data_IF_033372462901
#
_entry.id   IF_033372462901
#
_cell.length_a   1.000
_cell.length_b   1.000
_cell.length_c   1.000
_cell.angle_alpha   90.00
_cell.angle_beta   90.00
_cell.angle_gamma   90.00
#
_symmetry.space_group_name_H-M   'P 1'
#
loop_
_entity.id
_entity.type
_entity.pdbx_description
1 polymer ?
#
# COMPACT_ATOMS: atom_id res chain seq x y z
N UNK A 1 8.41 4.14 -5.89
CA UNK A 1 7.72 3.07 -4.72
C UNK A 1 7.88 1.67 -5.40
N UNK A 2 6.52 1.37 -6.39
CA UNK A 2 6.25 0.42 -6.98
C UNK A 2 7.34 0.01 -8.36
N UNK A 3 7.53 0.97 -9.02
CA UNK A 3 8.64 0.33 -9.89
C UNK A 3 10.17 -0.13 -9.46
N UNK A 4 10.34 0.64 -7.58
CA UNK A 4 11.57 -0.74 -7.41
C UNK A 4 11.44 -1.92 -6.69
N UNK A 5 10.37 -1.91 -6.12
CA UNK A 5 9.40 -3.31 -6.27
C UNK A 5 10.20 -4.40 -6.90
N UNK A 6 8.94 -3.56 -8.64
CA UNK A 6 9.35 -4.58 -9.75
C UNK A 6 10.39 -4.92 -9.90
N UNK A 7 11.48 -4.07 -9.65
CA UNK A 7 12.99 -4.40 -9.98
C UNK A 7 13.62 -5.03 -9.10
N UNK A 8 13.33 -5.19 -7.74
CA UNK A 8 13.77 -6.57 -6.93
C UNK A 8 13.07 -7.31 -7.45
N UNK A 9 11.95 -8.03 -7.36
CA UNK A 9 11.08 -8.72 -7.96
C UNK A 9 12.00 -9.70 -9.06
N UNK A 10 11.94 -8.84 -10.31
CA UNK A 10 12.44 -9.13 -11.30
C UNK A 10 13.97 -10.02 -11.35
N UNK A 11 14.71 -8.62 -10.43
CA UNK A 11 15.90 -9.35 -9.65
C UNK A 11 16.16 -10.51 -9.43
N UNK A 12 15.49 -11.21 -8.47
CA UNK A 12 15.11 -12.43 -7.81
C UNK A 12 14.92 -13.52 -8.61
N UNK A 13 13.51 -13.29 -9.46
CA UNK A 13 13.30 -14.26 -10.39
C UNK A 13 14.33 -14.63 -11.49
N UNK A 14 14.92 -13.68 -11.94
CA UNK A 14 16.42 -14.18 -12.73
C UNK A 14 17.50 -14.69 -12.05
N UNK A 15 17.77 -14.50 -10.59
CA UNK A 15 18.39 -15.41 -9.91
C UNK A 15 18.08 -16.84 -9.28
N UNK A 16 16.66 -17.03 -9.33
CA UNK A 16 16.25 -18.67 -9.59
C UNK A 16 16.02 -18.92 -10.79
N UNK A 17 16.04 -18.39 -11.88
CA UNK A 17 16.06 -19.22 -13.51
C UNK A 17 17.50 -19.43 -13.40
N UNK A 18 18.73 -18.77 -13.05
CA UNK A 18 19.94 -19.43 -12.88
C UNK A 18 20.50 -20.19 -12.43
N UNK A 19 19.30 -20.61 -11.41
CA UNK A 19 19.23 -22.33 -10.76
C UNK A 19 18.17 -23.45 -11.28
N UNK A 20 17.64 -22.93 -12.00
CA UNK A 20 16.66 -23.74 -12.88
C UNK A 20 15.51 -23.70 -11.96
N UNK A 21 15.16 -22.93 -11.38
CA UNK A 21 13.58 -22.47 -10.20
C UNK A 21 13.31 -21.45 -11.13
N UNK A 22 11.64 -21.65 -10.91
CA UNK A 22 10.51 -20.49 -11.07
C UNK A 22 10.14 -19.59 -10.44
N UNK A 23 9.99 -20.49 -9.59
CA UNK A 23 9.36 -20.07 -7.98
C UNK A 23 10.24 -19.67 -6.71
N UNK A 24 9.59 -18.19 -6.02
CA UNK A 24 9.84 -17.41 -4.88
C UNK A 24 9.61 -18.31 -3.93
N UNK A 25 10.17 -17.61 -2.50
CA UNK A 25 9.29 -18.34 -0.85
C UNK A 25 9.81 -16.95 -0.54
N UNK A 26 8.87 -16.17 0.19
CA UNK A 26 8.45 -15.03 0.67
C UNK A 26 8.36 -15.17 1.68
N UNK A 27 9.05 -14.06 2.64
CA UNK A 27 8.76 -14.01 4.09
C UNK A 27 8.49 -12.51 4.74
N UNK A 28 7.32 -12.60 5.26
CA UNK A 28 6.71 -10.90 5.23
C UNK A 28 6.90 -10.94 7.14
N UNK A 29 7.70 -10.43 7.61
CA UNK A 29 8.54 -9.55 8.89
C UNK A 29 7.54 -9.11 9.59
N UNK A 30 6.16 -9.44 10.42
CA UNK A 30 5.80 -8.09 11.16
C UNK A 30 6.07 -7.65 12.33
N UNK A 31 7.09 -8.17 12.90
CA UNK A 31 7.70 -7.44 14.22
C UNK A 31 7.84 -5.96 14.01
N UNK A 32 7.24 -5.43 15.06
CA UNK A 32 6.91 -3.61 15.05
C UNK A 32 5.41 -3.00 14.40
N UNK A 33 4.98 -3.85 13.59
CA UNK A 33 3.64 -3.67 12.59
C UNK A 33 2.39 -2.96 13.76
N UNK A 34 2.20 -1.71 13.00
CA UNK A 34 1.48 -0.63 13.46
C UNK A 34 0.23 -0.29 12.61
N UNK A 35 -0.74 -1.39 12.73
CA UNK A 35 -1.86 -0.28 11.87
C UNK A 35 -2.12 0.66 11.32
N UNK A 36 -1.74 1.54 12.38
CA UNK A 36 -1.97 3.58 12.18
C UNK A 36 -1.05 3.37 10.68
N UNK A 37 0.16 3.07 10.65
CA UNK A 37 1.32 3.32 9.48
C UNK A 37 0.38 2.99 7.96
N UNK A 38 -0.86 1.59 8.09
CA UNK A 38 -1.09 1.48 7.15
C UNK A 38 -2.63 2.09 7.22
N UNK A 39 -3.08 2.64 7.60
CA UNK A 39 -4.34 3.15 7.91
C UNK A 39 -4.07 4.34 7.11
N UNK A 40 -2.87 4.76 6.66
CA UNK A 40 -2.35 6.10 5.90
C UNK A 40 -2.28 5.86 4.57
N UNK A 41 -3.70 6.52 3.84
CA UNK A 41 -3.97 5.74 2.30
C UNK A 41 -3.03 5.97 1.52
N UNK A 42 -1.96 7.05 0.88
CA UNK A 42 -1.30 6.65 0.39
C UNK A 42 0.03 5.24 0.79
N UNK A 43 -0.34 4.49 1.67
CA UNK A 43 0.50 3.92 1.84
C UNK A 43 -0.25 2.45 1.74
N UNK A 44 -1.56 2.42 2.00
CA UNK A 44 -2.55 1.49 1.68
C UNK A 44 -2.58 1.31 0.41
N UNK A 45 -2.66 2.59 -0.67
CA UNK A 45 -2.77 2.43 -2.10
C UNK A 45 -1.69 1.78 -2.65
N UNK A 46 -0.41 2.00 -2.08
CA UNK A 46 0.69 1.40 -2.52
C UNK A 46 0.89 -0.21 -2.32
N UNK A 47 0.53 -0.74 -1.24
CA UNK A 47 0.05 -2.13 -1.09
C UNK A 47 -0.88 -2.96 -1.77
N UNK A 48 -2.09 -2.21 -2.42
CA UNK A 48 -2.88 -2.75 -3.14
C UNK A 48 -2.53 -2.59 -4.32
N UNK A 49 -2.01 -1.75 -4.80
CA UNK A 49 -1.18 -1.71 -6.29
C UNK A 49 0.08 -2.28 -6.46
N UNK A 50 0.41 -2.37 -5.57
CA UNK A 50 1.22 -3.49 -5.38
C UNK A 50 0.83 -5.10 -5.46
N UNK A 51 -0.26 -5.37 -4.60
CA UNK A 51 -0.52 -6.70 -4.81
C UNK A 51 -1.94 -7.27 -6.06
N UNK A 52 -2.01 -5.87 -6.81
CA UNK A 52 -2.68 -6.25 -8.29
C UNK A 52 -2.11 -6.12 -9.04
N UNK A 53 -1.06 -5.58 -9.47
CA UNK A 53 0.33 -5.60 -10.42
C UNK A 53 0.69 -7.03 -10.25
N UNK A 54 1.45 -7.61 -8.94
CA UNK A 54 1.43 -8.90 -8.67
C UNK A 54 0.81 -9.77 -9.33
N UNK A 55 -0.76 -9.97 -8.73
CA UNK A 55 -1.64 -11.19 -9.34
C UNK A 55 -1.71 -10.60 -10.84
N UNK A 56 -1.60 -10.02 -11.63
CA UNK A 56 -1.86 -9.42 -12.86
C UNK A 56 -0.66 -10.17 -13.84
N UNK A 57 0.41 -9.90 -13.44
CA UNK A 57 1.68 -9.85 -13.99
C UNK A 57 2.55 -11.04 -14.03
N UNK A 58 2.24 -11.81 -12.53
CA UNK A 58 2.98 -12.88 -12.41
C UNK A 58 2.02 -13.77 -11.70
N UNK A 59 1.71 -14.23 -12.74
CA UNK A 59 0.89 -15.65 -12.18
C UNK A 59 1.88 -16.98 -11.73
N UNK A 60 1.63 -17.61 -10.62
CA UNK A 60 2.30 -19.04 -10.22
C UNK A 60 3.52 -18.88 -9.75
N UNK A 61 4.46 -17.77 -10.07
CA UNK A 61 5.75 -17.96 -9.08
C UNK A 61 6.16 -17.39 -7.92
N UNK A 62 4.76 -18.49 -6.72
CA UNK A 62 5.03 -18.11 -5.60
C UNK A 62 4.73 -19.54 -4.90
N UNK A 63 6.14 -20.06 -4.57
CA UNK A 63 6.37 -21.23 -3.56
C UNK A 63 5.52 -21.65 -2.44
N UNK A 64 5.77 -20.41 -1.70
CA UNK A 64 5.12 -20.19 -0.40
C UNK A 64 5.32 -18.87 0.46
N UNK A 65 4.49 -18.77 1.22
CA UNK A 65 4.50 -16.97 1.53
C UNK A 65 4.09 -17.25 3.16
N UNK A 66 5.14 -16.38 3.99
CA UNK A 66 5.43 -16.96 5.48
C UNK A 66 5.18 -15.33 5.77
N UNK A 67 4.40 -15.31 6.66
CA UNK A 67 3.64 -14.04 7.43
C UNK A 67 3.74 -14.27 8.84
N UNK A 68 5.05 -13.70 9.42
CA UNK A 68 5.89 -14.27 10.94
C UNK A 68 5.39 -12.63 11.81
N UNK A 69 5.47 -13.25 13.02
CA UNK A 69 5.24 -12.15 14.22
C UNK A 69 4.27 -11.17 14.14
N UNK A 70 3.38 -11.62 13.26
CA UNK A 70 1.82 -11.26 13.34
C UNK A 70 1.16 -10.74 14.44
N UNK A 71 0.89 -9.40 14.44
CA UNK A 71 0.14 -9.01 16.16
C UNK A 71 -1.29 -9.62 15.12
N UNK A 72 -1.90 -9.72 16.49
CA UNK A 72 -3.27 -9.75 16.55
C UNK A 72 -4.27 -8.71 15.60
N UNK A 73 -4.03 -7.44 15.39
CA UNK A 73 -4.44 -6.84 14.62
C UNK A 73 -4.01 -7.04 13.29
N UNK A 74 -3.13 -7.32 12.45
CA UNK A 74 -3.00 -7.81 11.46
C UNK A 74 -4.38 -7.99 11.08
N UNK A 75 -5.20 -9.03 11.62
CA UNK A 75 -6.30 -10.06 10.81
C UNK A 75 -6.60 -9.08 10.20
N UNK A 76 -7.05 -7.57 10.82
CA UNK A 76 -7.80 -6.50 10.29
C UNK A 76 -7.17 -6.28 8.68
N UNK A 77 -5.65 -5.99 8.87
CA UNK A 77 -5.46 -5.57 7.39
C UNK A 77 -5.26 -6.99 6.43
N UNK A 78 -4.68 -8.01 7.08
CA UNK A 78 -5.27 -9.36 6.21
C UNK A 78 -6.56 -9.14 5.91
N UNK A 79 -7.79 -9.38 6.44
CA UNK A 79 -9.24 -9.14 5.87
C UNK A 79 -9.15 -8.26 4.70
N UNK A 80 -8.88 -7.31 4.42
CA UNK A 80 -8.92 -6.28 3.30
C UNK A 80 -7.78 -6.21 2.24
N UNK A 81 -6.64 -6.95 2.42
CA UNK A 81 -5.88 -7.51 1.02
C UNK A 81 -6.49 -8.67 0.30
N UNK A 82 -7.02 -9.64 1.02
CA UNK A 82 -7.31 -10.93 0.98
C UNK A 82 -8.21 -11.09 -0.01
N UNK A 83 -8.83 -9.73 -0.23
CA UNK A 83 -9.86 -9.75 -1.42
C UNK A 83 -8.92 -9.14 -2.41
N UNK A 84 -7.93 -8.78 -2.95
CA UNK A 84 -7.07 -8.22 -4.09
C UNK A 84 -6.12 -9.71 -4.25
N UNK A 85 -6.27 -10.87 -3.80
CA UNK A 85 -5.61 -11.84 -4.06
C UNK A 85 -6.41 -13.21 -4.64
N UNK A 86 -5.93 -13.94 -5.50
CA UNK A 86 -6.48 -14.96 -6.07
C UNK A 86 -6.25 -15.95 -5.18
N UNK A 87 -6.88 -17.18 -5.53
CA UNK A 87 -6.98 -18.49 -4.19
C UNK A 87 -5.31 -19.38 -4.20
N UNK A 88 -5.32 -19.55 -5.23
CA UNK A 88 -3.93 -19.74 -5.55
C UNK A 88 -2.87 -19.00 -4.69
N UNK A 89 -2.96 -18.15 -4.58
CA UNK A 89 -1.82 -17.14 -3.80
C UNK A 89 -2.34 -17.32 -2.32
N UNK A 90 -3.52 -16.97 -2.19
CA UNK A 90 -4.01 -17.43 -0.63
C UNK A 90 -3.71 -18.57 -0.04
N UNK A 91 -3.76 -19.52 -0.87
CA UNK A 91 -3.37 -21.17 -0.20
C UNK A 91 -2.06 -21.19 0.21
N UNK A 92 -1.23 -20.36 -0.60
CA UNK A 92 0.13 -20.02 -0.63
C UNK A 92 0.54 -19.57 0.99
N UNK A 93 -0.43 -18.64 1.76
CA UNK A 93 -0.29 -17.55 2.82
C UNK A 93 -0.18 -18.58 4.10
N UNK A 94 0.46 -18.72 4.65
CA UNK A 94 0.80 -19.75 5.82
C UNK A 94 1.24 -18.09 7.11
N UNK A 95 0.14 -17.98 8.17
CA UNK A 95 0.36 -16.78 8.97
C UNK A 95 0.44 -17.31 10.33
N UNK A 96 1.69 -16.81 11.19
CA UNK A 96 1.88 -17.25 12.28
C UNK A 96 2.27 -15.83 13.69
N UNK A 97 1.71 -16.13 14.51
CA UNK A 97 1.76 -15.20 15.91
C UNK A 97 3.28 -14.94 15.70
N UNK A 98 3.75 -13.93 16.96
CA UNK A 98 5.03 -13.90 17.69
C UNK A 98 5.71 -14.96 18.55
N UNK A 99 5.36 -16.48 17.42
CA UNK A 99 6.37 -17.20 18.54
C UNK A 99 7.28 -18.09 17.42
N UNK A 100 8.53 -18.11 17.85
CA UNK A 100 9.79 -18.47 17.04
C UNK A 100 9.64 -20.05 16.94
N UNK A 101 9.25 -20.86 18.55
CA UNK A 101 8.68 -22.41 17.89
C UNK A 101 8.52 -22.98 17.19
N UNK A 102 6.97 -22.07 16.27
CA UNK A 102 6.12 -22.65 15.49
C UNK A 102 6.61 -22.02 14.06
N UNK A 103 7.01 -20.68 14.02
CA UNK A 103 7.42 -20.36 12.43
C UNK A 103 8.72 -20.41 12.14
N UNK A 104 9.64 -20.46 13.02
CA UNK A 104 10.99 -21.03 12.34
C UNK A 104 11.02 -22.40 11.46
N UNK A 105 10.31 -23.73 12.59
CA UNK A 105 10.35 -24.99 11.63
C UNK A 105 9.52 -24.58 10.54
N UNK A 106 8.63 -23.80 10.32
CA UNK A 106 7.88 -23.61 9.16
C UNK A 106 8.38 -22.89 8.30
N UNK A 107 9.54 -22.05 7.89
CA UNK A 107 10.51 -21.74 7.17
C UNK A 107 11.35 -22.14 6.75
N UNK A 108 11.79 -23.44 7.60
CA UNK A 108 12.75 -24.79 7.66
C UNK A 108 12.29 -25.73 6.18
N UNK A 109 10.92 -25.92 6.06
CA UNK A 109 10.40 -26.93 5.74
C UNK A 109 10.60 -26.38 3.95
N UNK A 110 10.75 -24.84 3.34
CA UNK A 110 10.90 -24.89 2.25
C UNK A 110 12.29 -24.09 2.46
N UNK A 111 13.32 -23.67 3.37
CA UNK A 111 14.49 -22.74 2.83
C UNK A 111 15.50 -24.05 3.48
N UNK A 112 16.31 -24.29 3.21
CA UNK A 112 17.46 -24.99 3.81
C UNK A 112 18.39 -23.98 4.34
N UNK A 113 18.65 -24.30 5.67
CA UNK A 113 19.63 -23.51 7.52
C UNK A 113 20.52 -22.21 6.75
N UNK A 114 21.28 -22.79 5.45
CA UNK A 114 22.41 -22.14 5.44
C UNK A 114 21.98 -20.94 3.77
N UNK A 115 20.73 -20.84 4.19
CA UNK A 115 20.27 -19.83 2.84
C UNK A 115 19.53 -19.01 3.55
N UNK A 116 19.16 -19.04 5.11
CA UNK A 116 18.32 -18.73 6.03
C UNK A 116 18.91 -17.75 7.09
N UNK A 117 18.71 -16.42 7.27
CA UNK A 117 19.45 -15.86 8.03
C UNK A 117 19.09 -16.33 9.57
N UNK A 118 20.27 -16.41 10.43
CA UNK A 118 20.05 -16.81 11.48
C UNK A 118 19.56 -16.37 12.86
N UNK A 119 18.90 -15.02 12.61
CA UNK A 119 17.73 -14.17 13.16
C UNK A 119 16.39 -15.29 12.72
N UNK A 120 16.19 -15.47 11.43
CA UNK A 120 15.35 -16.58 11.24
C UNK A 120 15.21 -18.02 11.13
N UNK A 121 16.43 -18.52 12.06
CA UNK A 121 16.30 -19.86 12.48
C UNK A 121 17.30 -20.78 11.17
N UNK A 122 18.16 -20.23 10.57
CA UNK A 122 18.92 -20.81 9.91
C UNK A 122 20.51 -20.27 10.32
N UNK A 123 21.50 -20.63 9.59
CA UNK A 123 22.82 -20.32 9.88
C UNK A 123 23.45 -19.65 9.30
N UNK A 124 23.01 -18.75 8.17
CA UNK A 124 22.96 -17.54 7.33
C UNK A 124 23.83 -16.31 8.40
N UNK A 125 24.68 -15.76 8.54
CA UNK A 125 25.25 -14.61 8.87
C UNK A 125 26.37 -13.67 8.25
N UNK A 126 26.09 -12.26 8.40
CA UNK A 126 27.34 -11.55 7.59
C UNK A 126 28.67 -11.94 7.47
N UNK A 127 29.89 -11.21 7.20
CA UNK A 127 30.68 -11.90 7.72
C UNK A 127 31.35 -11.31 9.08
N UNK A 128 30.88 -9.97 9.52
CA UNK A 128 31.29 -10.03 11.22
C UNK A 128 30.14 -10.75 11.69
N UNK A 129 29.49 -11.73 11.85
CA UNK A 129 28.64 -12.62 12.01
C UNK A 129 27.27 -12.00 12.88
N UNK A 130 27.12 -10.93 11.93
CA UNK A 130 25.66 -10.48 12.18
C UNK A 130 24.64 -11.39 11.62
N UNK A 131 23.38 -11.96 12.81
CA UNK A 131 22.54 -12.97 12.32
C UNK A 131 21.80 -12.78 11.61
N UNK A 132 21.33 -10.92 11.07
CA UNK A 132 20.15 -10.51 10.39
C UNK A 132 20.51 -10.54 9.14
N UNK A 133 21.70 -10.91 8.69
CA UNK A 133 22.36 -10.74 7.36
C UNK A 133 22.31 -9.64 6.49
N UNK A 134 22.42 -8.34 7.45
CA UNK A 134 22.21 -6.62 6.99
C UNK A 134 22.98 -6.52 6.03
N UNK A 135 23.82 -7.04 5.46
CA UNK A 135 24.61 -6.55 4.11
C UNK A 135 23.48 -6.53 2.82
N UNK A 136 23.01 -7.64 2.69
CA UNK A 136 21.35 -7.98 2.24
C UNK A 136 20.27 -7.63 2.46
N UNK A 137 20.10 -7.96 3.64
CA UNK A 137 18.70 -7.60 4.41
C UNK A 137 18.51 -6.51 4.60
N UNK A 138 17.87 -5.27 3.85
CA UNK A 138 17.88 -3.91 4.59
C UNK A 138 16.61 -3.19 5.47
N UNK A 139 16.85 -3.62 6.34
CA UNK A 139 15.99 -3.58 7.86
C UNK A 139 14.92 -2.21 8.14
N UNK A 140 14.85 -1.28 6.99
CA UNK A 140 14.33 -0.05 7.21
C UNK A 140 15.04 0.87 8.25
N UNK A 141 14.07 1.82 8.61
CA UNK A 141 14.40 2.77 9.56
C UNK A 141 13.33 3.75 9.53
N UNK A 142 13.38 4.94 10.35
CA UNK A 142 13.04 6.12 10.46
C UNK A 142 13.81 6.97 8.99
N UNK A 143 12.75 7.37 8.21
CA UNK A 143 14.41 8.36 7.06
C UNK A 143 13.98 9.52 7.70
N UNK A 144 15.44 9.98 7.58
CA UNK A 144 15.86 10.92 8.34
C UNK A 144 14.56 12.71 7.82
N UNK A 145 14.89 13.26 7.80
CA UNK A 145 14.45 14.48 8.13
C UNK A 145 15.01 15.30 6.91
N UNK A 146 16.03 15.16 6.53
CA UNK A 146 16.97 15.98 5.53
C UNK A 146 16.52 15.32 4.08
N UNK A 147 15.90 14.13 3.91
CA UNK A 147 15.62 13.29 3.20
C UNK A 147 14.11 13.80 2.46
N UNK A 148 13.50 14.50 3.66
CA UNK A 148 12.34 14.84 3.07
C UNK A 148 12.42 16.15 2.07
N UNK A 149 11.64 16.20 0.85
CA UNK A 149 11.47 17.05 0.15
C UNK A 149 10.46 17.73 0.65
N UNK A 150 10.51 19.08 1.14
CA UNK A 150 9.69 20.01 1.65
C UNK A 150 8.79 20.41 0.36
N UNK A 151 7.18 19.87 0.83
CA UNK A 151 6.60 20.04 -0.55
C UNK A 151 6.22 18.72 -0.87
N UNK A 152 5.26 17.77 -0.62
CA UNK A 152 4.32 17.25 -1.47
C UNK A 152 3.47 18.19 -1.83
N UNK A 153 4.27 19.00 -3.37
CA UNK A 153 3.00 19.05 -3.97
C UNK A 153 2.76 18.22 -4.74
N UNK A 154 1.19 18.35 -4.48
CA UNK A 154 0.75 17.38 -5.52
C UNK A 154 0.85 17.19 -6.86
N UNK A 155 1.75 15.89 -7.61
CA UNK A 155 2.27 16.26 -8.84
C UNK A 155 1.12 17.23 -9.64
N UNK A 156 1.63 17.85 -10.41
CA UNK A 156 0.71 19.04 -11.49
C UNK A 156 -0.01 17.51 -12.33
N UNK A 157 -0.43 16.55 -12.59
CA UNK A 157 -0.98 15.91 -12.88
C UNK A 157 -1.65 14.63 -11.94
N UNK A 158 -1.42 14.67 -10.92
CA UNK A 158 -2.46 14.10 -9.76
C UNK A 158 -3.66 15.08 -9.37
N UNK A 159 -4.63 14.04 -8.68
CA UNK A 159 -5.89 14.84 -8.17
C UNK A 159 -5.31 15.46 -7.19
N UNK A 160 -5.85 17.09 -7.53
CA UNK A 160 -4.89 18.08 -6.55
C UNK A 160 -6.22 17.99 -5.47
N UNK A 161 -5.58 17.64 -4.38
CA UNK A 161 -6.22 17.79 -2.65
C UNK A 161 -7.17 18.89 -2.69
N UNK A 162 -8.06 19.22 -3.03
CA UNK A 162 -8.46 20.52 -3.04
C UNK A 162 -9.37 20.64 -1.78
N UNK A 163 -8.54 21.40 -0.76
CA UNK A 163 -8.76 21.37 0.66
C UNK A 163 -10.11 23.40 0.63
N UNK A 164 -11.17 22.83 1.26
CA UNK A 164 -12.24 23.85 1.22
C UNK A 164 -11.47 24.75 3.09
N UNK A 165 -11.66 25.69 2.52
CA UNK A 165 -11.55 27.11 3.50
C UNK A 165 -12.79 26.79 4.40
N UNK A 166 -12.56 27.07 5.62
CA UNK A 166 -13.68 27.22 6.48
C UNK A 166 -13.72 28.14 7.75
N UNK A 167 -14.74 29.36 8.27
CA UNK A 167 -14.13 29.78 9.06
C UNK A 167 -15.12 29.35 10.86
N UNK A 168 -14.88 28.70 11.63
CA UNK A 168 -15.36 28.19 12.97
C UNK A 168 -15.63 29.49 13.69
N UNK A 169 -16.83 30.90 13.86
CA UNK A 169 -16.82 31.48 15.02
C UNK A 169 -16.45 31.93 16.04
N UNK A 170 -15.92 32.20 17.16
CA UNK A 170 -15.99 31.58 18.22
C UNK A 170 -17.38 31.67 19.21
N UNK A 171 -17.09 30.33 19.46
CA UNK A 171 -18.64 30.45 20.66
C UNK A 171 -19.58 28.76 19.43
N UNK A 172 -19.01 28.72 17.97
CA UNK A 172 -19.94 28.58 17.14
C UNK A 172 -19.08 26.88 16.90
N UNK A 173 -20.34 25.94 16.55
CA UNK A 173 -19.66 24.64 15.68
C UNK A 173 -19.63 24.96 14.48
N UNK A 174 -19.03 23.48 13.15
CA UNK A 174 -19.79 23.79 12.62
C UNK A 174 -19.37 22.12 12.02
N UNK A 175 -20.43 21.61 11.59
CA UNK A 175 -21.13 20.00 11.45
C UNK A 175 -21.30 19.70 10.17
N UNK A 176 -20.61 19.05 9.49
CA UNK A 176 -20.60 18.46 7.93
C UNK A 176 -21.46 17.07 8.18
N UNK A 177 -22.51 16.49 7.60
CA UNK A 177 -23.37 15.42 7.23
C UNK A 177 -22.79 14.88 6.42
N UNK A 178 -22.50 13.48 6.34
CA UNK A 178 -22.25 12.39 5.06
C UNK A 178 -23.33 11.34 5.45
N UNK A 179 -23.88 11.03 4.27
CA UNK A 179 -24.97 9.82 4.26
C UNK A 179 -23.92 9.25 3.73
N UNK A 180 -23.98 7.96 3.98
CA UNK A 180 -23.20 6.70 4.03
C UNK A 180 -24.65 5.75 3.62
N UNK A 181 -25.40 5.22 2.07
CA UNK A 181 -26.20 4.57 1.30
C UNK A 181 -25.82 2.93 1.88
N UNK A 182 -23.96 2.37 1.23
CA UNK A 182 -23.98 1.40 1.18
C UNK A 182 -22.36 0.47 2.15
N UNK A 183 -22.56 -0.82 2.36
CA UNK A 183 -21.30 -0.95 2.89
C UNK A 183 -20.44 -0.74 2.61
N UNK A 184 -19.13 -0.91 2.80
CA UNK A 184 -17.92 -1.07 2.58
C UNK A 184 -17.54 0.25 2.02
N UNK A 185 -17.89 1.42 2.23
CA UNK A 185 -17.80 3.43 2.34
C UNK A 185 -16.96 2.95 3.79
N UNK A 186 -15.82 4.87 3.52
CA UNK A 186 -14.96 4.82 4.46
C UNK A 186 -15.44 6.60 4.51
N UNK A 187 -15.40 6.87 5.42
CA UNK A 187 -15.50 8.57 6.05
C UNK A 187 -13.88 9.05 6.39
N UNK A 188 -13.42 9.90 5.37
CA UNK A 188 -12.19 10.29 5.35
C UNK A 188 -12.00 11.61 6.26
N UNK A 189 -11.37 12.36 6.87
CA UNK A 189 -10.38 13.71 7.07
C UNK A 189 -9.17 13.66 6.80
N UNK A 190 -9.49 14.93 6.10
CA UNK A 190 -7.52 15.35 6.50
C UNK A 190 -8.14 17.29 6.97
N UNK A 191 -7.41 17.74 7.66
CA UNK A 191 -7.60 18.83 8.02
C UNK A 191 -6.55 19.51 8.64
N UNK A 192 -6.31 21.25 8.51
CA UNK A 192 -5.64 21.36 9.63
C UNK A 192 -5.77 22.77 10.09
N UNK A 193 -5.62 23.53 11.25
CA UNK A 193 -6.13 24.94 11.84
C UNK A 193 -5.05 25.97 11.39
N UNK A 194 -5.23 27.37 10.74
CA UNK A 194 -4.58 28.59 10.86
C UNK A 194 -4.39 28.78 12.11
N UNK A 195 -3.54 27.71 12.99
CA UNK A 195 -3.03 28.46 14.15
C UNK A 195 -4.26 28.17 15.96
N UNK A 196 -3.70 27.62 16.26
CA UNK A 196 -4.64 27.00 17.69
C UNK A 196 -5.16 25.91 17.50
N UNK A 197 -5.24 25.36 18.95
CA UNK A 197 -6.17 23.98 18.29
C UNK A 197 -8.03 23.80 18.00
N UNK A 198 -8.76 22.79 17.84
CA UNK A 198 -10.13 22.93 17.67
C UNK A 198 -10.66 21.57 18.62
N UNK A 199 -11.72 21.58 18.90
CA UNK A 199 -12.39 20.53 19.32
C UNK A 199 -12.76 19.60 18.11
N UNK A 200 -12.47 18.74 18.04
CA UNK A 200 -12.82 17.77 16.48
C UNK A 200 -13.49 16.15 17.13
N UNK A 201 -14.42 16.51 16.59
CA UNK A 201 -15.34 14.68 16.75
C UNK A 201 -16.36 14.22 15.91
N UNK A 202 -16.41 12.52 15.57
CA UNK A 202 -17.35 11.98 14.75
C UNK A 202 -18.15 11.13 14.96
N UNK A 203 -19.64 11.57 15.15
CA UNK A 203 -20.86 10.75 15.29
C UNK A 203 -21.27 10.21 13.82
N UNK A 204 -21.43 8.82 14.42
CA UNK A 204 -22.63 8.32 13.77
C UNK A 204 -24.46 8.36 14.12
N UNK A 205 -24.85 8.57 13.28
CA UNK A 205 -26.43 8.12 13.88
C UNK A 205 -26.93 7.27 12.92
N UNK A 206 -27.53 6.17 12.99
CA UNK A 206 -28.00 4.80 12.32
C UNK A 206 -29.35 4.82 12.07
N UNK A 207 -29.79 4.19 11.09
CA UNK A 207 -31.44 4.49 10.13
C UNK A 207 -32.61 4.05 11.81
N UNK A 208 -32.11 3.80 12.98
CA UNK A 208 -33.06 3.92 14.08
C UNK A 208 -32.83 5.71 14.71
N UNK A 209 -32.19 6.21 14.15
CA UNK A 209 -31.75 7.79 14.72
C UNK A 209 -30.88 7.57 15.71
N UNK A 210 -30.43 6.61 16.52
CA UNK A 210 -29.46 6.39 17.78
C UNK A 210 -27.92 7.16 17.40
N UNK A 211 -27.52 8.17 18.01
CA UNK A 211 -26.16 8.43 17.90
C UNK A 211 -25.16 7.76 18.59
N UNK A 212 -23.93 7.57 17.74
CA UNK A 212 -23.24 6.72 18.42
C UNK A 212 -21.38 7.55 18.49
N UNK A 213 -20.86 7.37 19.13
CA UNK A 213 -19.53 8.13 18.76
C UNK A 213 -18.03 7.63 17.84
N UNK A 214 -17.93 7.92 17.04
CA UNK A 214 -16.81 7.41 16.29
C UNK A 214 -15.83 7.65 15.82
N UNK A 215 -15.89 9.04 16.62
CA UNK A 215 -14.50 9.64 16.95
C UNK A 215 -14.75 10.69 18.50
N UNK A 216 -14.45 10.02 19.90
CA UNK A 216 -14.22 10.87 20.91
C UNK A 216 -14.22 12.11 20.68
N UNK A 217 -14.79 13.21 20.90
CA UNK A 217 -14.47 14.89 20.62
C UNK A 217 -13.23 14.96 22.04
N UNK A 218 -12.19 15.58 21.14
CA UNK A 218 -11.41 16.39 22.11
C UNK A 218 -10.51 17.20 20.98
N UNK A 219 -9.55 18.30 21.94
CA UNK A 219 -9.15 19.57 21.56
C UNK A 219 -8.01 18.53 20.81
N UNK A 220 -7.44 18.76 19.26
CA UNK A 220 -6.72 18.60 19.11
C UNK A 220 -6.05 19.76 17.76
N UNK A 221 -4.28 19.70 18.27
CA UNK A 221 -3.70 20.85 17.92
C UNK A 221 -2.95 20.76 16.41
N UNK A 222 -4.23 20.67 15.63
CA UNK A 222 -4.14 20.96 14.46
C UNK A 222 -3.48 21.77 13.26
N UNK A 223 -2.88 22.87 14.18
CA UNK A 223 -2.04 23.74 13.26
C UNK A 223 -0.45 23.08 13.41
N UNK A 224 0.04 22.78 14.69
CA UNK A 224 1.33 22.00 14.47
C UNK A 224 1.62 20.60 13.86
N UNK A 225 0.36 19.74 13.44
CA UNK A 225 0.28 18.91 12.80
C UNK A 225 -1.10 18.77 12.35
N UNK A 226 -1.18 18.66 11.15
CA UNK A 226 -2.60 18.10 9.99
C UNK A 226 -2.91 16.67 10.91
N UNK A 227 -4.56 16.82 11.17
CA UNK A 227 -5.23 16.32 11.55
C UNK A 227 -5.96 14.94 10.12
N UNK A 228 -5.39 13.67 10.41
CA UNK A 228 -5.93 12.96 9.56
C UNK A 228 -6.96 11.58 10.15
N UNK A 229 -7.95 10.95 9.24
CA UNK A 229 -7.97 9.99 10.12
C UNK A 229 -9.10 8.91 9.29
N UNK A 230 -9.91 7.97 9.09
CA UNK A 230 -10.35 6.83 8.37
C UNK A 230 -11.30 6.20 9.46
N UNK A 231 -12.57 6.33 8.93
CA UNK A 231 -12.93 4.87 10.03
C UNK A 231 -13.92 4.41 8.52
N UNK A 232 -13.84 3.24 8.82
CA UNK A 232 -15.11 2.04 8.07
C UNK A 232 -16.46 2.61 8.42
N UNK A 233 -17.29 2.25 7.59
CA UNK A 233 -18.71 3.33 7.76
C UNK A 233 -19.29 1.74 7.75
N UNK A 234 -20.21 1.60 8.93
CA UNK A 234 -21.32 1.47 8.62
C UNK A 234 -22.30 1.49 7.86
N UNK A 235 -23.55 0.94 7.38
CA UNK A 235 -24.05 1.61 6.53
C UNK A 235 -25.76 0.83 6.67
N UNK A 236 -27.08 1.18 6.94
CA UNK A 236 -27.21 2.95 6.08
C UNK A 236 -26.90 3.78 7.56
N UNK A 237 -26.44 5.26 7.55
CA UNK A 237 -26.05 5.69 8.36
C UNK A 237 -25.68 7.41 8.29
N UNK A 238 -25.68 7.93 8.80
CA UNK A 238 -25.37 9.38 9.04
C UNK A 238 -23.86 9.33 9.80
N UNK A 239 -22.92 10.06 9.34
CA UNK A 239 -21.64 10.44 10.54
C UNK A 239 -21.78 12.21 9.84
N UNK A 240 -22.03 12.62 11.16
CA UNK A 240 -21.81 13.87 11.44
C UNK A 240 -19.94 14.57 11.94
N UNK A 241 -19.29 14.83 10.94
CA UNK A 241 -18.04 15.79 11.44
C UNK A 241 -18.29 17.30 12.28
N UNK A 242 -17.66 17.06 13.26
CA UNK A 242 -18.06 18.46 14.06
C UNK A 242 -16.31 19.15 14.43
N UNK A 243 -16.39 20.54 14.18
CA UNK A 243 -15.20 21.27 14.30
C UNK A 243 -15.88 22.17 15.56
N UNK A 244 -15.53 21.85 16.81
CA UNK A 244 -16.02 22.82 17.84
C UNK A 244 -15.48 23.77 18.05
N UNK A 245 -15.69 25.30 18.00
CA UNK A 245 -15.11 26.21 18.48
C UNK A 245 -15.93 26.75 20.08
N UNK A 246 -16.88 26.30 20.28
CA UNK A 246 -17.75 26.82 21.63
C UNK A 246 -17.17 27.09 22.57
N UNK A 247 -15.73 26.30 22.58
CA UNK A 247 -15.28 27.13 24.18
C UNK A 247 -14.25 27.93 24.16
N UNK A 248 -13.65 28.57 22.65
CA UNK A 248 -13.12 30.08 22.66
C UNK A 248 -14.30 31.45 22.97
N UNK A 249 -13.39 31.97 23.58
CA UNK A 249 -14.41 33.20 23.86
C UNK A 249 -13.88 34.90 23.23
N UNK A 250 -12.95 34.46 22.47
CA UNK A 250 -12.19 35.63 21.94
C UNK A 250 -11.77 35.50 20.13
N UNK A 251 -11.28 33.78 20.20
CA UNK A 251 -11.02 33.80 18.37
C UNK A 251 -11.54 32.78 17.45
N UNK A 252 -12.39 33.27 16.48
CA UNK A 252 -12.35 32.50 15.37
C UNK A 252 -11.64 31.49 15.06
N UNK A 253 -11.69 30.40 13.97
CA UNK A 253 -10.64 29.40 13.96
C UNK A 253 -10.91 29.17 12.54
N UNK A 254 -9.70 29.10 11.91
CA UNK A 254 -9.94 29.32 9.98
C UNK A 254 -9.38 27.94 10.22
N UNK A 255 -10.07 26.72 9.24
CA UNK A 255 -9.83 25.40 9.14
C UNK A 255 -9.74 25.23 7.73
N UNK A 256 -8.66 24.60 7.19
CA UNK A 256 -8.87 24.12 5.98
C UNK A 256 -9.22 22.68 5.97
N UNK A 257 -10.45 21.60 5.53
CA UNK A 257 -10.49 20.55 5.79
C UNK A 257 -10.95 19.92 3.92
N UNK A 258 -10.40 18.69 3.94
CA UNK A 258 -10.83 17.94 3.00
C UNK A 258 -11.45 16.57 3.62
N UNK A 259 -12.94 16.73 3.70
CA UNK A 259 -13.83 15.55 3.98
C UNK A 259 -14.15 14.47 2.96
N UNK A 260 -14.87 13.36 2.95
CA UNK A 260 -15.36 12.73 1.75
C UNK A 260 -15.75 11.24 2.27
N UNK A 261 -16.63 10.60 1.37
CA UNK A 261 -16.95 9.23 1.77
C UNK A 261 -16.51 8.49 0.34
N UNK A 262 -15.62 7.39 0.74
CA UNK A 262 -15.18 6.68 -0.65
C UNK A 262 -16.52 6.26 -1.03
N UNK A 263 -16.39 5.85 -2.36
CA UNK A 263 -17.67 4.75 -3.03
C UNK A 263 -16.93 3.27 -2.39
N UNK A 264 -17.97 2.46 -2.23
CA UNK A 264 -17.89 1.22 -2.04
C UNK A 264 -16.14 0.60 -2.50
N UNK A 265 -15.02 -0.05 -2.35
CA UNK A 265 -14.45 -0.61 -2.89
C UNK A 265 -14.50 -1.23 -4.47
N UNK A 266 -15.75 -1.65 -4.43
CA UNK A 266 -16.24 -2.34 -5.82
C UNK A 266 -16.54 -1.90 -6.83
N UNK A 267 -16.62 -0.23 -6.39
CA UNK A 267 -16.82 1.15 -7.34
C UNK A 267 -15.54 1.62 -8.25
N UNK A 268 -15.13 1.56 -7.19
CA UNK A 268 -14.09 2.07 -8.03
C UNK A 268 -13.03 1.62 -9.52
N UNK A 269 -13.21 2.58 -10.26
CA UNK A 269 -12.87 2.12 -11.64
C UNK A 269 -10.99 2.84 -11.75
N UNK A 270 -10.56 1.15 -10.95
CA UNK A 270 -8.63 1.77 -11.06
C UNK A 270 -8.54 0.27 -11.70
N UNK A 271 -9.04 -0.29 -12.65
CA UNK A 271 -8.88 -1.75 -13.74
C UNK A 271 -9.29 -0.57 -15.22
N UNK A 272 -7.51 -1.36 -15.76
CA UNK A 272 -7.68 -0.46 -17.31
C UNK A 272 -8.59 -1.19 -18.23
N UNK A 273 -9.21 -0.27 -18.76
CA UNK A 273 -10.67 -0.86 -19.99
C UNK A 273 -9.94 -1.75 -21.02
N UNK A 274 -10.63 -3.05 -20.97
CA UNK A 274 -10.39 -4.20 -21.74
C UNK A 274 -9.79 -3.59 -23.43
N UNK A 275 -9.62 -2.58 -23.79
CA UNK A 275 -8.98 -1.78 -25.19
C UNK A 275 -7.98 -1.61 -24.78
N UNK A 276 -7.50 -1.53 -23.75
CA UNK A 276 -5.67 -1.53 -23.41
C UNK A 276 -5.07 -2.50 -23.18
N UNK A 277 -5.64 -3.57 -23.06
CA UNK A 277 -4.98 -5.37 -22.88
C UNK A 277 -5.03 -5.69 -24.06
N UNK A 278 -5.69 -5.23 -25.44
CA UNK A 278 -5.99 -5.40 -26.83
C UNK A 278 -4.51 -5.18 -27.51
N UNK A 279 -3.99 -3.62 -26.99
CA UNK A 279 -3.39 -3.29 -28.06
C UNK A 279 -1.59 -3.75 -27.71
N UNK A 280 -1.70 -4.37 -26.81
CA UNK A 280 -0.41 -4.94 -25.81
C UNK A 280 -0.45 -6.88 -26.33
N UNK A 281 -0.86 -7.07 -26.75
CA UNK A 281 -0.84 -8.30 -27.23
C UNK A 281 -0.83 -8.96 -28.90
N UNK A 282 -0.85 -7.74 -29.78
CA UNK A 282 -0.33 -7.81 -31.04
C UNK A 282 1.47 -7.91 -31.01
N UNK A 283 1.79 -9.42 -31.46
CA UNK A 283 3.20 -9.29 -31.67
C UNK A 283 3.63 -8.71 -33.01
N UNK A 284 4.49 -7.91 -33.44
CA UNK A 284 4.89 -7.28 -34.18
C UNK A 284 5.54 -8.11 -35.43
N UNK A 285 5.34 -9.04 -35.72
CA UNK A 285 5.63 -9.77 -36.60
C UNK A 285 6.06 -9.25 -38.63
N UNK A 286 7.35 -8.48 -38.58
CA UNK A 286 7.75 -8.70 -39.17
C UNK A 286 8.92 -9.22 -39.45
N UNK A 287 8.46 -10.01 -41.04
CA UNK A 287 9.44 -11.21 -41.31
C UNK A 287 10.69 -10.49 -42.23
N UNK A 288 12.25 -10.61 -41.68
CA UNK A 288 12.91 -10.43 -42.11
C UNK A 288 13.32 -11.48 -43.49
N UNK A 289 13.62 -10.16 -44.51
CA UNK A 289 13.74 -10.86 -45.96
C UNK A 289 15.16 -11.05 -45.92
N UNK A 290 15.79 -12.18 -45.68
CA UNK A 290 17.09 -12.94 -46.46
C UNK A 290 16.46 -13.46 -47.63
N UNK A 291 16.87 -12.39 -48.69
CA UNK A 291 16.76 -12.83 -50.04
C UNK A 291 18.53 -12.57 -50.58
N UNK A 292 19.02 -14.28 -51.00
CA UNK A 292 20.34 -14.17 -51.67
C UNK A 292 20.94 -13.24 -52.65
N UNK A 293 21.29 -12.10 -53.02
CA UNK A 293 22.28 -11.70 -53.79
C UNK A 293 22.86 -12.78 -54.36
N UNK A 294 22.95 -13.79 -55.50
CA UNK A 294 23.91 -14.13 -56.73
C UNK A 294 23.98 -12.93 -57.50
N UNK A 295 25.12 -12.76 -57.72
CA UNK A 295 25.95 -11.75 -58.85
C UNK A 295 27.00 -12.82 -59.23
N UNK A 296 26.27 -12.54 -60.90
CA UNK A 296 27.00 -13.68 -61.56
C UNK A 296 28.14 -12.12 -62.74
N UNK A 297 29.54 -12.16 -62.50
CA UNK A 297 30.24 -11.80 -63.47
C UNK A 297 31.38 -12.45 -63.43
N UNK A 298 31.23 -12.97 -65.28
CA UNK A 298 32.67 -13.77 -65.62
C UNK A 298 33.65 -12.91 -65.73
N UNK A 299 34.89 -13.28 -65.50
CA UNK A 299 36.07 -13.13 -65.59
C UNK A 299 37.54 -14.18 -64.99
N UNK A 300 37.19 -15.31 -66.24
CA UNK A 300 38.61 -15.62 -66.92
C UNK A 300 40.27 -15.21 -66.18
N UNK A 301 40.99 -16.09 -66.42
CA UNK A 301 42.47 -16.28 -66.49
C UNK A 301 43.44 -16.51 -65.31
N UNK A 302 43.74 -18.27 -65.16
CA UNK A 302 45.11 -18.46 -65.69
C UNK A 302 46.38 -18.70 -64.67
N UNK A 303 47.09 -19.53 -64.59
CA UNK A 303 48.75 -19.79 -64.95
C UNK A 303 49.15 -20.33 -63.56
N UNK A 304 49.13 -21.52 -64.02
CA UNK A 304 50.28 -22.07 -63.15
C UNK A 304 50.05 -22.77 -61.59
#
# INVERSE_FOLDING_TARGET
>A
MIRMTIKVLEHNLALAAKTGENQVVVIFDMEGFNLRQYAWRPAAEVVISLIQMYEANYPEILKACYIINAPRVFAIAFNVIKKFLNEYTLGKIQIFKSDPKKWKPALLSNITPENLPKHYGGSLTDPDGNPRYATVVKMGGKVPKSYYTKNMETPENGPKKEYIKAVVKKGHKLTLDYIVAEEGCFLRWDFRTEGHDIRFGVTMRDENGLNSPVVRHRRVAAHQIDESGVVACQAPATYTITFDNTYSMMRSKTIHYCIFVTPPLEKLNILPTDEETQKMSTPDNTPEDIQSEKSSSAGEVEVH
#
